data_IF_719764958541
#
_entry.id   IF_719764958541
#
_cell.length_a   1.000
_cell.length_b   1.000
_cell.length_c   1.000
_cell.angle_alpha   90.00
_cell.angle_beta   90.00
_cell.angle_gamma   90.00
#
_symmetry.space_group_name_H-M   'P 1'
#
loop_
_entity.id
_entity.type
_entity.pdbx_description
1 polymer ?
#
# COMPACT_ATOMS: atom_id res chain seq x y z
N UNK A 1 -3.89 -12.56 9.88
CA UNK A 1 -2.88 -12.39 8.66
C UNK A 1 -4.41 -11.63 8.01
N UNK A 2 -4.71 -10.31 7.59
CA UNK A 2 -5.59 -9.52 7.22
C UNK A 2 -5.26 -9.90 5.60
N UNK A 3 -6.82 -10.69 4.81
CA UNK A 3 -6.21 -10.81 3.40
C UNK A 3 -7.37 -10.12 2.37
N UNK A 4 -6.86 -8.97 2.32
CA UNK A 4 -7.74 -8.15 1.48
C UNK A 4 -8.01 -8.32 0.11
N UNK A 5 -6.71 -8.26 -0.25
CA UNK A 5 -5.96 -8.81 -1.83
C UNK A 5 -6.15 -10.08 -2.57
N UNK A 6 -5.90 -10.65 -1.36
CA UNK A 6 -6.24 -12.16 -1.73
C UNK A 6 -7.59 -12.86 -2.03
N UNK A 7 -8.53 -12.44 -0.80
CA UNK A 7 -9.88 -12.49 -0.92
C UNK A 7 -10.71 -11.97 -2.14
N UNK A 8 -10.26 -10.62 -2.47
CA UNK A 8 -11.06 -9.83 -3.85
C UNK A 8 -10.20 -9.85 -5.18
N UNK A 9 -9.39 -10.88 -5.07
CA UNK A 9 -8.69 -11.09 -6.09
C UNK A 9 -8.14 -9.75 -6.95
N UNK A 10 -7.79 -8.31 -6.28
CA UNK A 10 -7.42 -7.05 -6.65
C UNK A 10 -6.51 -7.03 -7.67
N UNK A 11 -5.56 -7.67 -7.71
CA UNK A 11 -4.53 -7.97 -8.95
C UNK A 11 -4.82 -9.62 -9.56
N UNK A 12 -4.62 -9.62 -10.76
CA UNK A 12 -4.05 -10.44 -11.32
C UNK A 12 -3.45 -11.65 -11.32
N UNK A 13 -1.70 -11.37 -10.66
CA UNK A 13 -0.97 -11.95 -10.21
C UNK A 13 -1.49 -12.25 -8.67
N UNK A 14 -2.00 -13.58 -8.67
CA UNK A 14 -2.01 -13.98 -7.22
C UNK A 14 -0.85 -13.64 -6.37
N UNK A 15 0.48 -14.09 -6.59
CA UNK A 15 1.81 -14.02 -5.79
C UNK A 15 1.66 -12.25 -5.49
N UNK A 16 1.67 -11.25 -6.06
CA UNK A 16 0.92 -10.12 -6.53
C UNK A 16 0.22 -9.98 -4.60
N UNK A 17 -0.72 -10.34 -4.96
CA UNK A 17 -2.06 -10.05 -3.72
C UNK A 17 -1.19 -10.54 -2.42
N UNK A 18 -0.78 -11.83 -2.49
CA UNK A 18 -0.30 -12.19 -1.06
C UNK A 18 0.55 -11.33 -0.78
N UNK A 19 1.95 -11.06 -1.54
CA UNK A 19 2.78 -9.88 -1.17
C UNK A 19 2.28 -8.73 -0.83
N UNK A 20 0.82 -8.26 -0.96
CA UNK A 20 0.20 -6.86 -0.71
C UNK A 20 -0.08 -7.02 0.89
N UNK A 21 -0.83 -8.50 0.87
CA UNK A 21 -1.30 -9.13 2.03
C UNK A 21 -0.44 -8.88 3.68
N UNK A 22 0.84 -9.25 2.96
CA UNK A 22 1.94 -9.58 3.81
C UNK A 22 2.15 -7.89 4.11
N UNK A 23 2.81 -7.31 3.35
CA UNK A 23 2.95 -5.92 3.83
C UNK A 23 1.77 -5.24 4.44
N UNK A 24 0.46 -5.12 4.15
CA UNK A 24 -0.14 -3.91 4.74
C UNK A 24 -0.63 -4.81 6.37
N UNK A 25 -0.41 -6.41 6.23
CA UNK A 25 -0.48 -7.21 7.50
C UNK A 25 0.45 -6.88 8.68
N UNK A 26 1.58 -6.68 8.23
CA UNK A 26 2.92 -6.85 9.19
C UNK A 26 3.11 -5.33 9.58
N UNK A 27 2.54 -4.87 8.29
CA UNK A 27 2.75 -2.92 9.17
C UNK A 27 1.81 -2.52 9.95
N UNK A 28 0.66 -3.06 9.55
CA UNK A 28 -0.93 -2.64 10.39
C UNK A 28 -0.37 -3.57 12.13
N UNK A 29 -0.38 -5.31 11.99
CA UNK A 29 -0.16 -5.63 13.32
C UNK A 29 0.55 -5.13 14.25
N UNK A 30 1.89 -4.40 13.86
CA UNK A 30 2.63 -3.71 14.41
C UNK A 30 2.33 -2.60 15.66
N UNK A 31 1.18 -1.74 15.01
CA UNK A 31 0.61 -1.19 15.22
C UNK A 31 -0.82 -0.61 15.85
N UNK A 32 -1.20 -1.97 15.82
CA UNK A 32 -3.03 -2.88 15.92
C UNK A 32 -3.18 -2.48 17.32
N UNK A 33 -2.48 -2.23 18.57
CA UNK A 33 -2.33 -1.92 19.44
C UNK A 33 -3.02 -0.40 19.87
N UNK A 34 -2.61 0.51 18.79
CA UNK A 34 -2.76 1.47 19.20
C UNK A 34 -3.88 2.24 18.25
N UNK A 35 -5.01 2.91 19.20
CA UNK A 35 -5.95 3.13 17.85
C UNK A 35 -5.68 4.63 17.04
N UNK A 36 -4.76 5.27 17.48
CA UNK A 36 -4.46 6.36 16.75
C UNK A 36 -3.62 5.87 15.34
N UNK A 37 -3.37 4.74 15.41
CA UNK A 37 -2.82 4.12 14.17
C UNK A 37 -3.62 3.31 13.09
N UNK A 38 -4.89 3.03 13.24
CA UNK A 38 -6.60 2.50 12.42
C UNK A 38 -6.16 3.23 11.79
N UNK A 39 -6.14 2.70 10.57
CA UNK A 39 -6.54 3.43 8.87
C UNK A 39 -5.37 4.71 8.47
N UNK A 40 -4.31 4.43 9.52
CA UNK A 40 -2.86 5.07 8.35
C UNK A 40 -2.37 5.07 7.72
N UNK A 41 -2.24 3.54 7.22
CA UNK A 41 -1.61 3.10 6.34
C UNK A 41 -2.59 2.14 5.54
N UNK A 42 -2.86 2.65 3.85
CA UNK A 42 -3.95 2.79 3.03
C UNK A 42 -3.47 2.59 1.59
N UNK A 43 -4.38 1.87 0.76
CA UNK A 43 -3.95 1.69 -0.67
C UNK A 43 -4.25 3.33 -0.73
N UNK A 44 -3.04 3.52 -2.23
CA UNK A 44 -3.56 4.94 -2.98
C UNK A 44 -3.03 4.64 -4.38
N UNK A 45 -3.10 5.70 -4.94
CA UNK A 45 -2.78 5.67 -6.62
C UNK A 45 -3.67 5.53 -7.27
N UNK A 46 -3.30 4.41 -9.03
CA UNK A 46 -4.43 4.05 -10.06
C UNK A 46 -4.91 3.14 -9.13
N UNK A 47 -4.22 1.83 -8.29
CA UNK A 47 -5.01 0.97 -8.41
C UNK A 47 -6.36 1.21 -7.21
N UNK A 48 -6.23 2.07 -6.20
CA UNK A 48 -7.43 2.76 -5.42
C UNK A 48 -8.41 3.76 -6.02
N UNK A 49 -7.88 4.50 -7.74
CA UNK A 49 -8.98 4.76 -7.84
C UNK A 49 -9.43 3.83 -8.80
N UNK A 50 -9.08 2.76 -9.50
CA UNK A 50 -9.71 1.65 -9.92
C UNK A 50 -10.43 0.91 -9.63
N UNK A 51 -10.28 0.76 -8.27
CA UNK A 51 -11.08 -0.05 -7.39
C UNK A 51 -12.16 0.71 -7.28
N UNK A 52 -12.33 2.19 -7.46
CA UNK A 52 -13.30 2.41 -6.50
C UNK A 52 -14.54 3.88 -7.55
N UNK A 53 -13.73 3.25 -8.86
CA UNK A 53 -14.62 4.19 -10.24
C UNK A 53 -14.40 2.79 -10.77
N UNK A 54 -14.30 1.21 -10.56
CA UNK A 54 -14.72 0.25 -11.62
C UNK A 54 -13.92 0.35 -12.68
N UNK A 55 -12.59 0.84 -13.12
CA UNK A 55 -11.73 0.54 -14.14
C UNK A 55 -10.52 -0.45 -14.30
N UNK A 56 -10.79 -0.85 -15.70
CA UNK A 56 -10.40 -1.70 -15.84
C UNK A 56 -8.72 -1.90 -16.61
N UNK A 57 -8.20 -0.77 -15.94
CA UNK A 57 -7.02 -0.17 -16.56
C UNK A 57 -5.56 -1.19 -15.78
N UNK A 58 -4.96 -1.50 -16.37
CA UNK A 58 -3.77 -2.50 -16.33
C UNK A 58 -2.99 -1.59 -15.27
N UNK A 59 -2.43 -2.54 -14.53
CA UNK A 59 -1.56 -1.83 -13.04
C UNK A 59 -0.49 -2.82 -13.15
N UNK A 60 0.52 -1.82 -13.32
CA UNK A 60 2.22 -2.31 -12.88
C UNK A 60 2.46 -1.79 -11.75
N UNK A 61 2.06 -1.40 -10.59
CA UNK A 61 2.76 -1.23 -9.36
C UNK A 61 1.56 -0.67 -8.54
N UNK A 62 1.56 -0.95 -7.03
CA UNK A 62 0.63 -1.12 -5.83
C UNK A 62 1.65 0.24 -4.63
N UNK A 63 0.27 1.29 -4.57
CA UNK A 63 0.72 1.90 -3.57
C UNK A 63 0.27 1.83 -2.39
N UNK A 64 1.25 1.77 -1.25
CA UNK A 64 0.74 2.06 -0.22
C UNK A 64 0.96 3.16 0.21
N UNK A 65 0.10 4.07 1.39
CA UNK A 65 0.65 5.70 1.75
C UNK A 65 0.36 5.34 3.53
N UNK A 66 1.20 6.60 4.12
CA UNK A 66 0.77 6.40 5.25
C UNK A 66 1.13 8.25 5.75
N UNK A 67 0.28 8.93 6.62
CA UNK A 67 0.55 10.42 7.02
C UNK A 67 1.27 10.15 8.59
N UNK A 68 1.88 8.90 8.53
CA UNK A 68 2.43 8.60 9.91
C UNK A 68 3.50 8.14 10.10
N UNK A 69 4.68 9.48 10.48
CA UNK A 69 6.28 9.01 10.16
C UNK A 69 6.68 7.50 10.75
N UNK A 70 6.24 7.54 12.24
CA UNK A 70 6.73 6.39 12.99
C UNK A 70 6.22 4.76 12.21
N UNK A 71 5.12 4.63 11.72
CA UNK A 71 4.87 3.82 10.37
C UNK A 71 5.41 3.61 9.86
N UNK A 72 5.97 4.69 8.87
CA UNK A 72 6.80 4.92 7.54
C UNK A 72 8.42 4.78 7.83
N UNK A 73 8.40 5.08 9.15
CA UNK A 73 10.06 4.27 9.49
C UNK A 73 10.12 3.12 9.92
N UNK A 74 9.28 2.62 10.59
CA UNK A 74 9.04 1.21 10.48
C UNK A 74 9.17 0.34 9.75
N UNK A 75 8.67 0.70 8.55
CA UNK A 75 8.53 -0.25 7.54
C UNK A 75 9.88 0.01 6.97
N UNK A 76 10.40 1.48 6.40
CA UNK A 76 11.75 1.71 5.94
C UNK A 76 12.80 0.94 6.35
N UNK A 77 12.73 0.59 7.78
CA UNK A 77 13.88 -0.21 9.02
C UNK A 77 13.65 -1.51 8.81
N UNK A 78 12.74 -1.88 8.17
CA UNK A 78 12.25 -3.34 8.35
C UNK A 78 11.57 -3.72 6.66
N UNK A 79 11.64 -3.21 5.99
CA UNK A 79 11.36 -3.84 4.48
C UNK A 79 11.80 -4.78 4.11
N UNK A 80 13.03 -5.20 4.40
CA UNK A 80 14.12 -6.42 3.88
C UNK A 80 13.35 -7.82 4.42
N UNK A 81 13.17 -7.51 5.83
CA UNK A 81 12.67 -8.12 6.34
C UNK A 81 10.49 -9.21 6.22
N UNK A 82 10.42 -7.74 6.19
CA UNK A 82 8.57 -7.23 5.61
C UNK A 82 8.05 -8.13 4.07
N UNK A 83 9.34 -7.63 3.12
CA UNK A 83 9.02 -7.92 2.10
C UNK A 83 10.46 -9.03 1.06
N UNK A 84 10.42 -10.52 2.20
CA UNK A 84 12.31 -11.61 2.14
C UNK A 84 11.67 -11.58 0.48
N UNK A 85 11.39 -11.72 -0.37
CA UNK A 85 11.47 -12.38 -1.81
C UNK A 85 11.46 -11.13 -2.66
N UNK A 86 11.78 -9.69 -2.34
CA UNK A 86 11.89 -8.36 -2.96
C UNK A 86 13.07 -8.64 -3.26
N UNK A 87 13.15 -8.15 -5.09
CA UNK A 87 14.52 -8.55 -6.03
C UNK A 87 15.40 -7.39 -5.49
N UNK A 88 15.02 -6.23 -5.03
CA UNK A 88 15.64 -4.72 -5.06
C UNK A 88 14.74 -3.66 -4.15
N UNK A 89 15.12 -3.70 -2.98
CA UNK A 89 14.87 -2.25 -2.33
C UNK A 89 15.31 -0.87 -2.33
N UNK A 90 14.62 0.32 -2.64
CA UNK A 90 15.43 1.27 -2.99
C UNK A 90 14.98 2.52 -1.90
N UNK A 91 15.74 3.09 -0.89
CA UNK A 91 14.78 4.28 -0.23
C UNK A 91 15.13 5.57 -0.61
N UNK A 92 13.92 6.36 -0.31
CA UNK A 92 14.15 7.90 -0.53
C UNK A 92 13.72 8.40 0.90
N UNK A 93 13.45 9.68 0.91
CA UNK A 93 13.20 10.47 1.66
C UNK A 93 11.96 10.12 2.29
N UNK A 94 11.25 9.86 1.15
CA UNK A 94 9.39 9.95 1.36
C UNK A 94 9.02 9.10 0.74
N UNK A 95 9.69 8.01 0.23
CA UNK A 95 9.01 6.72 -0.71
C UNK A 95 10.43 5.23 -0.26
N UNK A 96 9.70 4.42 -0.10
CA UNK A 96 10.39 3.19 -0.12
C UNK A 96 10.10 2.46 -1.00
N UNK A 97 11.14 1.67 -2.41
CA UNK A 97 10.59 1.15 -3.05
C UNK A 97 10.83 -0.47 -3.65
N UNK A 98 10.09 -1.11 -3.71
CA UNK A 98 10.54 -2.64 -3.60
C UNK A 98 10.11 -3.35 -4.73
N UNK A 99 10.98 -4.15 -5.73
CA UNK A 99 11.00 -4.56 -6.75
C UNK A 99 10.96 -6.32 -6.18
N UNK A 100 9.53 -6.65 -7.16
CA UNK A 100 9.46 -8.38 -7.15
C UNK A 100 9.18 -8.70 -8.60
N UNK A 101 9.57 -9.85 -8.96
CA UNK A 101 9.49 -10.10 -10.86
C UNK A 101 8.31 -10.05 -11.22
N UNK A 102 7.22 -10.10 -10.76
CA UNK A 102 6.04 -9.09 -11.36
C UNK A 102 5.35 -7.98 -10.83
N UNK A 103 5.76 -7.18 -10.53
CA UNK A 103 4.76 -6.31 -9.52
C UNK A 103 6.07 -5.42 -8.65
N UNK A 104 5.96 -3.85 -9.14
CA UNK A 104 6.71 -3.11 -7.74
C UNK A 104 5.85 -2.35 -6.86
N UNK A 105 5.71 -2.57 -5.74
CA UNK A 105 5.47 -1.52 -4.69
C UNK A 105 5.98 -0.75 -4.14
N UNK A 106 5.61 0.26 -3.81
CA UNK A 106 5.71 1.91 -3.19
C UNK A 106 5.11 2.14 -1.49
N UNK A 107 5.54 2.38 -1.09
CA UNK A 107 5.47 2.73 0.12
C UNK A 107 5.79 3.77 0.59
N UNK A 108 4.84 5.55 0.47
CA UNK A 108 5.02 6.75 0.81
C UNK A 108 4.73 7.10 2.04
N UNK A 109 5.39 8.08 2.75
CA UNK A 109 5.02 9.21 3.66
C UNK A 109 4.79 10.52 3.21
N UNK A 110 3.16 10.84 3.26
CA UNK A 110 3.10 12.61 3.10
C UNK A 110 2.81 12.85 4.55
N UNK A 111 2.76 14.47 4.32
CA UNK A 111 2.81 15.33 5.84
C UNK A 111 0.78 15.89 5.47
N UNK A 112 0.70 15.71 4.49
CA UNK A 112 -0.86 15.84 4.20
C UNK A 112 -1.92 14.89 4.57
N UNK A 113 -3.07 15.65 5.11
CA UNK A 113 -4.02 14.40 5.55
C UNK A 113 -4.71 13.88 4.74
N UNK A 114 -4.78 12.57 5.03
CA UNK A 114 -5.11 11.56 4.28
C UNK A 114 -7.08 11.22 4.31
N UNK A 115 -7.64 11.52 3.27
CA UNK A 115 -8.97 11.06 3.30
C UNK A 115 -9.33 9.98 3.01
N UNK A 116 -9.59 9.31 3.73
CA UNK A 116 -9.58 7.60 3.69
C UNK A 116 -11.19 6.67 3.19
N UNK A 117 -10.97 6.80 2.08
CA UNK A 117 -12.49 5.45 1.90
C UNK A 117 -12.25 4.05 2.34
N UNK A 118 -13.45 3.42 1.79
CA UNK A 118 -13.10 1.88 1.93
C UNK A 118 -13.38 1.29 0.47
N UNK A 119 -12.81 -0.01 -0.13
CA UNK A 119 -13.18 -0.71 -0.92
C UNK A 119 -13.37 -2.55 -0.32
N UNK A 120 -14.43 -2.61 -0.01
CA UNK A 120 -15.22 -3.38 0.79
C UNK A 120 -14.55 -3.20 2.05
N UNK A 121 -13.25 -3.79 2.60
CA UNK A 121 -12.97 -3.60 4.27
C UNK A 121 -11.55 -2.90 3.94
N UNK A 122 -10.68 -2.86 2.72
CA UNK A 122 -9.51 -2.47 2.75
C UNK A 122 -9.44 -0.97 2.73
N UNK A 123 -8.62 -0.18 3.33
CA UNK A 123 -8.50 1.42 3.67
C UNK A 123 -8.05 2.05 2.35
N UNK A 124 -8.71 2.55 1.57
CA UNK A 124 -8.29 3.19 0.35
C UNK A 124 -8.26 4.93 0.67
N UNK A 125 -7.08 5.44 -0.53
CA UNK A 125 -7.10 6.60 -0.42
C UNK A 125 -8.34 7.56 -1.15
N UNK A 126 -9.10 8.16 -1.30
CA UNK A 126 -10.47 8.88 -1.49
C UNK A 126 -9.51 9.48 -2.97
N UNK A 127 -10.49 8.99 -4.11
CA UNK A 127 -10.38 9.59 -5.55
C UNK A 127 -9.53 10.49 -5.65
N UNK A 128 -10.75 11.66 -4.88
CA UNK A 128 -10.94 13.33 -4.95
C UNK A 128 -9.37 13.80 -4.42
N UNK A 129 -8.67 12.96 -3.96
CA UNK A 129 -6.78 13.09 -3.95
C UNK A 129 -6.00 12.85 -4.49
N UNK A 130 -6.28 11.48 -5.60
CA UNK A 130 -5.25 11.12 -6.37
C UNK A 130 -5.43 11.73 -7.31
N UNK A 131 -3.82 12.41 -7.62
CA UNK A 131 -4.01 13.32 -8.81
C UNK A 131 -4.11 12.64 -10.09
N UNK A 132 -5.09 13.58 -10.91
CA UNK A 132 -5.57 13.08 -12.18
C UNK A 132 -4.44 12.71 -13.20
N UNK A 133 -3.42 13.82 -13.32
CA UNK A 133 -2.37 13.62 -14.14
C UNK A 133 -1.51 13.06 -13.70
N UNK A 134 -0.62 12.06 -14.82
CA UNK A 134 0.82 10.99 -14.51
C UNK A 134 1.34 12.46 -15.03
N UNK A 135 2.46 12.92 -14.39
CA UNK A 135 3.83 13.73 -14.61
C UNK A 135 4.32 12.26 -16.20
#
# INVERSE_FOLDING_TARGET
>A
MNTYFTDYAILTSKIANILCDQIFDQVTQEFSGDVKYTDKFILSGRLSKNLQEELETPINNVVFITEDLDMFQYYQANAAKISPSATGIVHYKNRTLIYFKQVFIEVWFTSETLLIGKYENLPVQQVSQIPTETL
#
